data_IF_832961407431
#
_entry.id   IF_832961407431
#
_cell.length_a   1.000
_cell.length_b   1.000
_cell.length_c   1.000
_cell.angle_alpha   90.00
_cell.angle_beta   90.00
_cell.angle_gamma   90.00
#
_symmetry.space_group_name_H-M   'P 1'
#
loop_
_entity.id
_entity.type
_entity.pdbx_description
1 polymer ?
#
# COMPACT_ATOMS: atom_id res chain seq x y z
N UNK A 1 27.79 8.21 24.80
CA UNK A 1 28.19 7.55 23.74
C UNK A 1 28.66 8.22 22.16
N UNK A 2 29.91 8.51 22.12
CA UNK A 2 30.13 9.68 20.82
C UNK A 2 31.54 8.78 20.18
N UNK A 3 31.58 8.15 18.97
CA UNK A 3 32.21 7.70 18.09
C UNK A 3 33.03 8.56 17.60
N UNK A 4 34.43 8.86 17.81
CA UNK A 4 35.61 9.21 17.30
C UNK A 4 35.74 8.82 16.01
N UNK A 5 36.12 9.85 14.59
CA UNK A 5 36.63 9.73 13.85
C UNK A 5 38.35 8.82 13.64
N UNK A 6 38.35 7.57 13.02
CA UNK A 6 39.50 6.84 13.01
C UNK A 6 39.95 7.22 11.64
N UNK A 7 41.26 7.34 11.71
CA UNK A 7 42.43 7.51 11.28
C UNK A 7 42.64 6.55 10.07
N UNK A 8 42.63 6.60 8.60
CA UNK A 8 43.16 6.07 7.22
C UNK A 8 44.90 6.38 6.98
N UNK A 9 45.41 5.73 7.37
CA UNK A 9 46.61 5.97 7.28
C UNK A 9 47.18 4.83 7.15
N UNK A 10 47.51 4.03 5.95
CA UNK A 10 48.69 2.98 5.57
C UNK A 10 47.77 2.38 3.83
N UNK A 11 49.20 3.25 3.43
CA UNK A 11 49.57 2.10 2.10
C UNK A 11 50.00 3.05 1.28
N UNK A 12 51.38 3.45 1.38
CA UNK A 12 52.24 4.23 0.61
C UNK A 12 53.60 3.25 0.77
N UNK A 13 53.24 2.00 0.11
CA UNK A 13 54.30 0.92 0.23
C UNK A 13 54.57 0.54 -1.27
N UNK A 14 55.99 1.36 -1.60
CA UNK A 14 56.35 0.78 -2.79
C UNK A 14 56.72 2.28 -3.67
N UNK A 15 58.15 3.08 -3.24
CA UNK A 15 58.40 3.96 -4.34
C UNK A 15 60.13 4.39 -3.77
N UNK A 16 60.54 3.06 -2.97
CA UNK A 16 62.01 3.35 -2.95
C UNK A 16 62.83 2.10 -4.06
N UNK A 17 63.14 2.76 -4.96
CA UNK A 17 64.28 2.23 -6.17
C UNK A 17 64.86 3.69 -7.00
N UNK A 18 65.76 3.89 -6.69
CA UNK A 18 66.52 4.83 -7.03
C UNK A 18 67.07 6.24 -6.89
N UNK A 19 67.26 6.06 -6.06
CA UNK A 19 68.53 7.19 -5.18
C UNK A 19 69.90 6.67 -4.66
N UNK A 20 70.99 6.04 -5.80
CA UNK A 20 71.90 5.10 -5.67
C UNK A 20 72.87 5.21 -6.64
N UNK A 21 73.30 6.32 -7.25
CA UNK A 21 74.28 6.54 -7.96
C UNK A 21 74.47 7.86 -8.30
N UNK A 22 75.35 8.30 -7.12
CA UNK A 22 75.91 9.85 -6.96
C UNK A 22 77.06 10.09 -5.91
N UNK A 23 77.82 8.37 -5.35
CA UNK A 23 78.70 8.07 -4.46
C UNK A 23 79.88 7.13 -4.70
N UNK A 24 80.37 7.27 -5.75
CA UNK A 24 81.75 6.31 -5.88
C UNK A 24 82.56 6.83 -7.48
N UNK A 25 83.58 7.40 -7.28
CA UNK A 25 84.65 7.54 -8.42
C UNK A 25 85.28 8.60 -8.72
N UNK A 26 85.41 9.70 -8.25
CA UNK A 26 86.64 10.94 -8.12
C UNK A 26 87.64 9.93 -9.54
N UNK A 27 88.13 9.85 -10.36
CA UNK A 27 88.99 9.73 -11.32
C UNK A 27 88.36 10.45 -12.41
N UNK A 28 89.47 11.75 -12.38
CA UNK A 28 89.59 12.52 -13.69
C UNK A 28 89.91 11.63 -15.11
N UNK A 29 89.30 11.31 -15.83
CA UNK A 29 89.55 10.57 -17.27
C UNK A 29 89.22 11.83 -18.19
N UNK A 30 90.18 12.50 -18.71
CA UNK A 30 89.99 13.41 -19.76
C UNK A 30 89.41 12.54 -21.03
N UNK A 31 88.59 13.05 -21.95
CA UNK A 31 88.34 13.49 -23.50
C UNK A 31 88.11 12.06 -23.72
N UNK A 32 86.87 12.32 -24.82
CA UNK A 32 85.97 12.13 -25.93
C UNK A 32 84.85 12.72 -25.61
N UNK A 33 84.70 13.47 -27.23
CA UNK A 33 83.47 14.05 -26.99
C UNK A 33 81.77 13.70 -27.31
N UNK A 34 82.20 11.84 -27.46
CA UNK A 34 81.75 10.95 -27.68
C UNK A 34 80.81 10.01 -26.30
N UNK A 35 81.18 10.51 -25.18
CA UNK A 35 80.51 10.22 -23.86
C UNK A 35 79.60 10.71 -23.47
N UNK A 36 79.42 12.27 -23.08
CA UNK A 36 77.92 12.86 -23.41
C UNK A 36 77.50 13.15 -24.20
N UNK A 37 76.95 12.78 -25.70
CA UNK A 37 76.03 12.39 -26.19
C UNK A 37 75.34 10.94 -25.98
N UNK A 38 76.18 10.14 -25.68
CA UNK A 38 75.61 8.87 -24.96
C UNK A 38 74.96 9.21 -23.80
N UNK A 39 75.78 9.85 -22.41
CA UNK A 39 74.48 9.97 -21.48
C UNK A 39 73.59 11.00 -21.40
N UNK A 40 73.32 11.58 -22.69
CA UNK A 40 72.32 12.46 -23.11
C UNK A 40 71.04 11.66 -23.56
N UNK A 41 71.83 10.55 -24.84
CA UNK A 41 70.67 9.62 -25.08
C UNK A 41 70.42 8.57 -24.42
N UNK A 42 71.10 8.36 -23.05
CA UNK A 42 70.53 7.37 -22.17
C UNK A 42 69.15 8.66 -21.01
N UNK A 43 69.69 9.50 -20.90
CA UNK A 43 68.50 10.51 -20.62
C UNK A 43 67.84 10.87 -21.34
N UNK A 44 67.44 10.91 -22.06
CA UNK A 44 66.28 11.06 -23.37
C UNK A 44 65.31 9.81 -23.01
N UNK A 45 66.08 8.68 -23.65
CA UNK A 45 65.40 7.44 -23.47
C UNK A 45 64.70 6.75 -22.03
N UNK A 46 65.34 7.40 -20.49
CA UNK A 46 64.35 7.14 -19.66
C UNK A 46 63.46 7.85 -19.41
N UNK A 47 63.98 9.47 -20.09
CA UNK A 47 62.42 10.34 -19.69
C UNK A 47 61.22 9.93 -20.47
N UNK A 48 61.43 9.87 -22.25
CA UNK A 48 60.78 9.29 -22.72
C UNK A 48 60.00 7.63 -22.13
N UNK A 49 60.76 6.49 -21.59
CA UNK A 49 60.24 5.52 -21.05
C UNK A 49 59.39 5.73 -19.46
N UNK A 50 59.66 7.24 -18.99
CA UNK A 50 58.79 7.56 -17.67
C UNK A 50 57.49 8.19 -18.28
N UNK A 51 57.02 8.87 -19.13
CA UNK A 51 56.34 9.50 -19.55
C UNK A 51 55.36 8.39 -20.41
N UNK A 52 56.05 7.19 -20.88
CA UNK A 52 55.12 6.32 -21.70
C UNK A 52 54.57 5.57 -20.21
N UNK A 53 55.56 5.41 -18.89
CA UNK A 53 54.56 4.64 -18.07
C UNK A 53 53.37 5.26 -17.16
N UNK A 54 53.66 6.91 -17.29
CA UNK A 54 52.72 7.70 -16.13
C UNK A 54 51.40 7.18 -17.45
N UNK A 55 51.33 7.62 -18.58
CA UNK A 55 50.53 8.00 -19.52
C UNK A 55 49.63 6.71 -19.50
N UNK A 56 50.27 4.84 -19.25
CA UNK A 56 49.37 3.93 -19.27
C UNK A 56 49.20 3.25 -18.28
N UNK A 57 49.86 4.13 -16.98
CA UNK A 57 49.38 3.59 -15.77
C UNK A 57 48.09 4.53 -15.44
N UNK A 58 47.65 5.94 -15.48
CA UNK A 58 46.98 6.62 -15.95
C UNK A 58 45.58 6.34 -16.23
N UNK A 59 45.68 5.42 -17.74
CA UNK A 59 44.55 5.15 -18.44
C UNK A 59 44.44 3.67 -17.63
N UNK A 60 45.38 2.88 -17.36
CA UNK A 60 45.04 1.85 -16.80
C UNK A 60 43.81 1.76 -15.65
N UNK A 61 44.39 2.73 -14.49
CA UNK A 61 43.59 3.22 -13.50
C UNK A 61 42.41 3.94 -13.75
N UNK A 62 42.41 4.64 -14.29
CA UNK A 62 41.40 5.09 -14.38
C UNK A 62 40.21 4.61 -14.90
N UNK A 63 40.70 3.26 -16.02
CA UNK A 63 39.78 1.97 -16.31
C UNK A 63 39.42 1.40 -15.86
N UNK A 64 40.08 1.05 -14.68
CA UNK A 64 39.50 -0.02 -13.95
C UNK A 64 38.34 0.68 -12.68
N UNK A 65 38.69 1.96 -11.90
CA UNK A 65 37.44 3.34 -11.60
C UNK A 65 36.23 2.59 -12.18
N UNK A 66 36.25 3.14 -13.73
CA UNK A 66 35.01 3.28 -14.43
C UNK A 66 34.24 1.91 -14.38
N UNK A 67 34.65 0.45 -14.08
CA UNK A 67 33.95 -0.83 -14.03
C UNK A 67 33.67 -0.85 -12.98
N UNK A 68 34.42 -0.43 -11.94
CA UNK A 68 33.91 -0.67 -10.77
C UNK A 68 32.82 0.30 -10.03
N UNK A 69 32.62 1.48 -10.71
CA UNK A 69 30.86 2.69 -10.63
C UNK A 69 30.03 1.75 -11.35
N UNK A 70 30.69 1.55 -12.65
CA UNK A 70 29.03 0.65 -13.65
C UNK A 70 28.67 -0.16 -12.47
N UNK A 71 29.33 -1.38 -12.41
CA UNK A 71 29.09 -2.62 -11.53
C UNK A 71 28.26 -2.05 -10.48
N UNK A 72 28.83 -1.10 -9.58
CA UNK A 72 27.95 -0.95 -8.35
C UNK A 72 26.82 -0.17 -8.70
N UNK A 73 26.83 0.78 -9.39
CA UNK A 73 25.39 1.20 -10.52
C UNK A 73 24.55 0.25 -10.94
N UNK A 74 24.74 -0.47 -11.52
CA UNK A 74 24.20 -1.52 -12.07
C UNK A 74 23.65 -2.42 -10.77
N UNK A 75 24.50 -2.87 -9.53
CA UNK A 75 24.00 -3.72 -8.59
C UNK A 75 23.15 -2.87 -7.66
N UNK A 76 23.31 -1.65 -7.67
CA UNK A 76 22.13 -0.67 -6.74
C UNK A 76 21.06 -0.64 -7.30
N UNK A 77 20.91 -0.32 -9.05
CA UNK A 77 19.59 -0.68 -9.57
C UNK A 77 18.89 -1.87 -9.22
N UNK A 78 19.49 -3.03 -9.91
CA UNK A 78 18.88 -3.99 -9.43
C UNK A 78 18.21 -4.51 -7.82
N UNK A 79 19.03 -4.24 -7.02
CA UNK A 79 18.70 -4.02 -5.18
C UNK A 79 17.31 -3.08 -5.31
N UNK A 80 17.22 -1.99 -5.97
CA UNK A 80 16.43 -1.23 -5.99
C UNK A 80 15.14 -1.71 -7.11
N UNK A 81 15.59 -2.80 -8.13
CA UNK A 81 14.06 -2.85 -8.90
C UNK A 81 14.13 -4.24 -8.29
N UNK A 82 14.59 -5.18 -6.81
CA UNK A 82 13.98 -5.91 -6.79
C UNK A 82 13.16 -6.06 -5.81
N UNK A 83 13.06 -4.69 -5.15
CA UNK A 83 12.05 -4.56 -3.68
C UNK A 83 10.64 -4.49 -4.21
N UNK A 84 9.88 -5.64 -4.59
CA UNK A 84 8.41 -5.88 -4.47
C UNK A 84 7.90 -5.45 -3.29
N UNK A 85 7.12 -4.43 -3.46
CA UNK A 85 6.59 -3.91 -2.47
C UNK A 85 5.45 -5.35 -1.49
N UNK A 86 6.06 -4.98 -0.21
CA UNK A 86 5.95 -6.39 0.75
C UNK A 86 4.26 -6.30 0.44
N UNK A 87 3.38 -7.40 0.12
CA UNK A 87 2.24 -7.21 0.09
C UNK A 87 1.64 -6.91 1.63
N UNK A 88 0.06 -5.94 1.98
CA UNK A 88 -0.13 -5.35 3.17
C UNK A 88 -0.75 -6.56 3.72
N UNK A 89 -0.59 -7.34 4.67
CA UNK A 89 -1.05 -8.63 5.40
C UNK A 89 -1.86 -8.11 6.75
N UNK A 90 -2.75 -7.81 6.67
CA UNK A 90 -4.24 -8.33 7.75
C UNK A 90 -4.15 -9.70 8.37
N UNK A 91 -4.38 -9.96 9.57
CA UNK A 91 -4.20 -11.24 9.84
C UNK A 91 -5.81 -11.67 9.75
N UNK A 92 -6.32 -13.07 8.89
CA UNK A 92 -6.95 -13.23 9.19
C UNK A 92 -8.31 -14.29 10.17
N UNK A 93 -9.30 -13.14 10.58
CA UNK A 93 -10.00 -13.83 11.16
C UNK A 93 -10.48 -15.40 10.65
N UNK A 94 -11.06 -16.47 11.54
CA UNK A 94 -11.64 -17.76 11.12
C UNK A 94 -13.32 -17.54 11.49
N UNK A 95 -13.70 -18.00 10.45
CA UNK A 95 -15.25 -17.99 10.21
C UNK A 95 -15.41 -19.70 10.28
N UNK A 96 -16.11 -20.19 11.31
CA UNK A 96 -16.74 -21.33 11.49
C UNK A 96 -18.02 -21.60 10.92
N UNK A 97 -18.59 -20.76 10.91
CA UNK A 97 -20.02 -21.15 10.11
C UNK A 97 -19.86 -21.88 8.69
N UNK A 98 -21.30 -22.90 9.14
CA UNK A 98 -21.71 -24.02 7.92
C UNK A 98 -22.38 -23.17 7.01
N UNK A 99 -23.53 -22.34 7.57
CA UNK A 99 -24.52 -21.82 6.97
C UNK A 99 -24.14 -20.77 6.38
N UNK A 100 -24.08 -20.74 5.16
CA UNK A 100 -23.68 -20.54 3.48
C UNK A 100 -23.92 -18.79 4.17
N UNK A 101 -25.45 -18.18 4.51
CA UNK A 101 -25.56 -16.45 4.49
C UNK A 101 -24.98 -16.28 5.31
N UNK A 102 -24.81 -16.83 6.27
CA UNK A 102 -24.07 -16.49 7.98
C UNK A 102 -22.53 -16.31 7.71
N UNK A 103 -21.92 -17.30 6.87
CA UNK A 103 -20.65 -17.16 6.48
C UNK A 103 -20.27 -15.89 5.70
N UNK A 104 -21.36 -16.15 4.62
CA UNK A 104 -21.08 -14.19 3.55
C UNK A 104 -21.09 -13.04 4.56
N UNK A 105 -22.66 -12.71 5.69
CA UNK A 105 -22.79 -11.37 6.06
C UNK A 105 -21.23 -11.82 6.98
N UNK A 106 -20.88 -12.65 7.42
CA UNK A 106 -19.50 -12.80 8.49
C UNK A 106 -18.15 -12.17 7.62
N UNK A 107 -17.98 -12.82 6.60
CA UNK A 107 -16.83 -12.39 5.88
C UNK A 107 -17.07 -11.28 5.25
N UNK A 108 -17.80 -10.70 4.59
CA UNK A 108 -17.87 -9.84 4.07
C UNK A 108 -18.30 -8.35 5.39
N UNK A 109 -19.02 -8.68 6.50
CA UNK A 109 -18.31 -7.34 7.31
C UNK A 109 -17.26 -7.43 7.69
N UNK A 110 -16.68 -8.70 8.62
CA UNK A 110 -14.86 -8.08 8.27
C UNK A 110 -14.62 -7.14 7.34
N UNK A 111 -14.55 -8.13 6.29
CA UNK A 111 -13.78 -7.47 5.00
C UNK A 111 -14.01 -5.29 5.15
N UNK A 112 -15.20 -5.22 5.48
CA UNK A 112 -16.03 -4.16 5.17
C UNK A 112 -15.11 -3.51 6.45
N UNK A 113 -14.99 -4.00 7.91
CA UNK A 113 -14.55 -3.20 8.85
C UNK A 113 -13.12 -2.91 8.70
N UNK A 114 -12.39 -4.07 8.16
CA UNK A 114 -11.11 -3.72 8.31
C UNK A 114 -10.39 -3.11 6.78
N UNK A 115 -11.19 -3.02 5.89
CA UNK A 115 -10.59 -2.19 4.66
C UNK A 115 -11.43 -1.57 3.92
N UNK A 116 -12.85 -1.39 4.47
CA UNK A 116 -13.81 -0.22 3.76
C UNK A 116 -14.32 0.86 5.16
N UNK A 117 -13.76 0.64 6.21
CA UNK A 117 -14.44 1.53 7.51
C UNK A 117 -13.20 2.40 7.82
N UNK A 118 -12.28 2.72 6.92
CA UNK A 118 -10.70 3.29 7.30
C UNK A 118 -10.60 3.00 8.21
N UNK A 119 -9.88 3.76 9.19
CA UNK A 119 -9.34 3.67 10.69
C UNK A 119 -10.82 3.57 11.90
N UNK A 120 -11.73 3.41 11.65
CA UNK A 120 -13.43 4.08 12.40
C UNK A 120 -13.41 3.04 13.14
N UNK A 121 -13.07 1.60 13.03
CA UNK A 121 -13.13 0.59 13.66
C UNK A 121 -11.80 0.30 14.90
N UNK A 122 -11.08 1.07 14.50
CA UNK A 122 -9.55 1.41 15.64
C UNK A 122 -9.86 2.17 16.52
N UNK A 123 -9.44 1.95 17.43
CA UNK A 123 -9.40 2.89 18.87
C UNK A 123 -8.57 4.30 18.76
N UNK A 124 -9.48 5.30 19.37
CA UNK A 124 -8.18 6.88 19.11
C UNK A 124 -7.00 7.00 18.88
N UNK A 125 -6.90 6.12 19.61
CA UNK A 125 -4.99 6.30 20.61
C UNK A 125 -4.40 5.35 19.32
N UNK A 126 -4.91 4.58 18.59
CA UNK A 126 -3.98 4.12 17.30
C UNK A 126 -5.00 4.54 16.27
N UNK A 127 -5.54 5.45 15.93
CA UNK A 127 -6.14 6.53 14.75
C UNK A 127 -5.25 7.60 14.74
N UNK A 128 -4.65 8.10 15.99
CA UNK A 128 -3.98 9.27 16.23
C UNK A 128 -2.12 9.03 16.19
N UNK A 129 -1.81 7.43 16.20
CA UNK A 129 -0.45 7.05 15.88
C UNK A 129 -0.33 7.32 14.56
N UNK A 130 -1.51 6.99 13.75
CA UNK A 130 -2.26 6.63 12.23
C UNK A 130 -1.74 8.29 12.03
N UNK A 131 -2.53 8.93 12.00
CA UNK A 131 -2.91 10.28 11.75
C UNK A 131 -1.49 11.06 12.32
N UNK A 132 -0.30 10.66 12.46
CA UNK A 132 0.77 11.48 13.10
C UNK A 132 1.87 10.94 12.40
N UNK A 133 2.17 9.95 12.21
CA UNK A 133 3.05 9.34 10.73
C UNK A 133 2.77 9.85 9.70
N UNK A 134 1.07 9.30 8.90
CA UNK A 134 0.86 9.65 7.67
C UNK A 134 0.95 11.87 7.68
N UNK A 135 1.17 12.57 9.10
CA UNK A 135 1.18 13.95 8.95
C UNK A 135 3.15 14.12 8.89
N UNK A 136 3.86 13.33 9.10
CA UNK A 136 4.97 13.26 9.36
C UNK A 136 5.69 13.25 8.18
N UNK A 137 4.90 11.81 7.36
CA UNK A 137 5.50 11.78 6.03
C UNK A 137 5.01 12.80 4.66
N UNK A 138 4.16 13.08 5.09
CA UNK A 138 3.06 13.43 4.13
C UNK A 138 2.87 14.61 4.62
N UNK A 139 3.56 16.32 4.72
CA UNK A 139 3.13 17.06 6.01
C UNK A 139 2.22 18.18 4.42
N UNK A 140 1.02 18.06 5.04
CA UNK A 140 0.07 19.52 4.31
C UNK A 140 0.54 20.20 4.13
N UNK A 141 0.44 20.30 2.67
CA UNK A 141 1.00 21.87 1.98
C UNK A 141 -0.21 22.13 1.48
N UNK A 142 -0.11 23.69 1.82
CA UNK A 142 -1.38 24.19 2.32
C UNK A 142 -1.90 24.29 0.75
N UNK A 143 -1.38 23.91 -0.42
CA UNK A 143 -1.54 24.86 -1.98
C UNK A 143 -1.79 23.32 -2.64
N UNK A 144 -2.11 21.94 -2.33
CA UNK A 144 -1.85 20.59 -3.06
C UNK A 144 -2.73 20.28 -3.49
N UNK A 145 -2.93 20.62 -5.04
CA UNK A 145 -3.64 19.38 -6.08
C UNK A 145 -2.36 18.11 -6.01
N UNK A 146 -2.77 17.32 -5.07
CA UNK A 146 -2.17 15.85 -4.96
C UNK A 146 -2.09 15.20 -6.26
N UNK A 147 -1.53 14.67 -6.69
CA UNK A 147 -0.43 14.01 -8.32
C UNK A 147 -1.11 12.59 -7.94
N UNK A 148 -2.34 11.99 -8.73
CA UNK A 148 -2.62 10.81 -8.54
C UNK A 148 -1.66 9.69 -8.15
N UNK A 149 -0.08 9.73 -8.18
CA UNK A 149 0.59 9.23 -7.96
C UNK A 149 1.16 9.03 -6.19
N UNK A 150 0.63 10.83 -5.66
CA UNK A 150 1.27 10.56 -4.64
C UNK A 150 0.37 10.19 -3.80
N UNK A 151 -1.03 10.48 -3.96
CA UNK A 151 -2.53 10.28 -3.43
C UNK A 151 -2.07 8.39 -3.27
N UNK A 152 -1.89 7.97 -4.18
CA UNK A 152 -1.58 6.03 -4.09
C UNK A 152 -0.53 5.80 -3.13
N UNK A 153 0.61 6.66 -3.19
CA UNK A 153 1.56 6.17 -2.23
C UNK A 153 1.00 6.51 -0.73
N UNK A 154 0.77 7.79 -0.81
CA UNK A 154 -0.17 8.04 0.49
C UNK A 154 -0.99 6.64 1.36
N UNK A 155 -1.86 6.48 0.38
CA UNK A 155 -2.93 5.34 0.47
C UNK A 155 -2.39 4.01 0.84
N UNK A 156 -1.71 3.57 0.19
CA UNK A 156 -0.17 2.18 0.57
C UNK A 156 0.20 2.74 1.93
N UNK A 157 0.83 3.98 2.37
CA UNK A 157 1.59 3.65 3.79
C UNK A 157 0.45 3.99 4.73
N UNK A 158 -1.09 4.34 4.22
CA UNK A 158 -2.30 4.53 5.36
C UNK A 158 -2.72 2.62 5.63
N UNK A 159 -3.11 2.51 4.05
CA UNK A 159 -2.96 0.70 4.66
C UNK A 159 -2.30 -0.29 5.81
N UNK A 160 -0.98 -0.16 5.28
CA UNK A 160 0.19 -0.75 5.99
C UNK A 160 0.20 -0.46 7.45
N UNK A 161 -0.21 1.16 7.84
CA UNK A 161 -0.38 1.43 8.96
C UNK A 161 -1.33 1.30 10.07
N UNK A 162 -2.66 0.73 9.12
CA UNK A 162 -3.88 0.62 9.29
C UNK A 162 -3.74 -1.02 9.65
N UNK A 163 -2.85 -2.04 8.91
CA UNK A 163 -2.55 -3.05 8.90
C UNK A 163 -1.90 -3.65 10.44
N UNK A 164 -0.81 -3.15 10.11
CA UNK A 164 0.09 -2.86 11.68
C UNK A 164 -1.08 -2.68 13.14
N UNK A 165 -1.90 -1.95 13.39
CA UNK A 165 -2.54 -1.57 14.21
C UNK A 165 -3.25 -2.75 14.10
N UNK A 166 -4.54 -3.08 13.25
CA UNK A 166 -5.23 -4.15 13.36
C UNK A 166 -4.48 -5.67 13.59
N UNK A 167 -3.33 -5.83 13.51
CA UNK A 167 -2.45 -6.57 13.73
C UNK A 167 -2.48 -6.85 15.19
N UNK A 168 -2.29 -5.54 15.59
CA UNK A 168 -1.92 -5.67 17.56
C UNK A 168 -3.30 -5.71 18.07
N UNK A 169 -4.19 -4.92 17.23
CA UNK A 169 -5.62 -5.32 17.97
C UNK A 169 -6.12 -6.82 18.01
N UNK A 170 -5.75 -7.58 17.14
CA UNK A 170 -6.28 -8.88 16.92
C UNK A 170 -6.27 -9.53 18.43
N UNK A 171 -7.65 -10.38 18.38
CA UNK A 171 -7.87 -10.76 19.75
C UNK A 171 -7.79 -10.11 20.84
N UNK A 172 -7.69 -9.22 21.21
CA UNK A 172 -7.46 -8.56 21.78
C UNK A 172 -8.90 -7.34 22.25
N UNK A 173 -10.04 -8.44 22.51
CA UNK A 173 -11.44 -8.13 22.45
C UNK A 173 -11.74 -6.91 23.58
N UNK A 174 -11.09 -6.62 24.59
CA UNK A 174 -10.84 -4.99 25.49
C UNK A 174 -11.16 -3.78 25.25
N UNK A 175 -10.31 -3.87 24.16
CA UNK A 175 -9.93 -2.71 23.19
C UNK A 175 -10.86 -2.44 21.84
N UNK A 176 -11.96 -3.63 21.66
CA UNK A 176 -12.70 -3.49 20.47
C UNK A 176 -13.82 -2.34 20.40
N UNK A 177 -13.45 -1.65 19.45
CA UNK A 177 -14.70 -0.58 18.98
C UNK A 177 -16.10 -1.39 18.85
N UNK A 178 -17.02 -1.02 19.29
CA UNK A 178 -18.41 -1.77 18.91
C UNK A 178 -19.46 -0.54 18.07
N UNK A 179 -19.21 -1.78 16.78
CA UNK A 179 -20.71 -1.14 16.15
C UNK A 179 -21.90 -2.50 15.75
N UNK A 180 -22.81 -1.03 15.18
CA UNK A 180 -24.03 -1.69 15.68
C UNK A 180 -24.87 -2.20 14.89
N UNK A 181 -25.31 -3.82 14.79
CA UNK A 181 -26.14 -4.16 13.80
C UNK A 181 -27.50 -3.60 13.81
N UNK A 182 -27.68 -2.72 12.87
CA UNK A 182 -30.01 -2.35 12.19
C UNK A 182 -30.21 -3.83 11.69
N UNK A 183 -31.05 -4.12 12.18
CA UNK A 183 -32.29 -5.00 11.62
C UNK A 183 -33.64 -4.36 11.85
N UNK A 184 -33.99 -3.02 12.35
CA UNK A 184 -35.07 -2.34 12.70
C UNK A 184 -35.67 -2.08 11.36
N UNK A 185 -36.65 -2.45 10.87
CA UNK A 185 -37.35 -1.75 9.87
C UNK A 185 -38.04 -0.26 9.66
N UNK A 186 -38.08 0.47 10.93
CA UNK A 186 -38.53 1.39 11.23
C UNK A 186 -37.26 2.75 9.92
N UNK A 187 -36.08 2.33 10.39
CA UNK A 187 -35.25 2.95 9.62
C UNK A 187 -34.72 2.17 8.61
N UNK A 188 -35.56 1.60 7.48
CA UNK A 188 -35.12 0.77 6.51
C UNK A 188 -34.53 1.34 5.56
N UNK A 189 -33.33 0.32 5.07
CA UNK A 189 -32.51 0.90 3.78
C UNK A 189 -33.12 2.09 2.80
N UNK A 190 -32.55 3.03 2.48
CA UNK A 190 -32.91 4.20 1.52
C UNK A 190 -33.44 2.96 0.25
N UNK A 191 -35.10 3.26 0.11
CA UNK A 191 -35.00 2.60 -1.05
C UNK A 191 -34.41 3.04 -2.32
N UNK A 192 -33.25 1.81 -2.91
CA UNK A 192 -33.03 2.29 -4.34
C UNK A 192 -33.67 1.63 -5.47
N UNK A 193 -34.12 2.68 -6.07
CA UNK A 193 -34.59 1.77 -7.49
C UNK A 193 -33.60 2.27 -8.40
N UNK A 194 -33.27 1.04 -9.10
CA UNK A 194 -32.81 1.26 -10.49
C UNK A 194 -33.25 2.71 -11.79
N UNK A 195 -32.91 3.84 -11.60
CA UNK A 195 -33.71 4.92 -12.52
C UNK A 195 -33.76 4.20 -13.82
N UNK A 196 -35.09 4.15 -14.38
CA UNK A 196 -35.46 3.44 -15.88
C UNK A 196 -34.38 4.94 -16.29
N UNK A 197 -33.69 3.80 -17.26
CA UNK A 197 -32.92 4.66 -18.11
C UNK A 197 -34.25 5.64 -18.69
N UNK A 198 -33.79 6.75 -18.77
CA UNK A 198 -34.92 8.06 -19.44
C UNK A 198 -34.08 7.62 -20.89
N UNK A 199 -34.47 7.92 -21.94
CA UNK A 199 -33.66 7.58 -22.96
C UNK A 199 -32.97 8.76 -23.38
N UNK A 200 -32.41 9.42 -22.92
CA UNK A 200 -31.54 10.75 -22.86
C UNK A 200 -30.02 9.84 -22.88
N UNK A 201 -29.47 10.19 -23.80
CA UNK A 201 -28.43 9.06 -24.46
C UNK A 201 -27.08 10.22 -24.10
N UNK A 202 -27.37 11.15 -23.09
CA UNK A 202 -25.94 11.26 -22.83
C UNK A 202 -25.76 11.21 -21.62
N UNK A 203 -24.54 9.98 -21.69
CA UNK A 203 -23.67 9.46 -21.03
C UNK A 203 -22.84 10.13 -20.30
N UNK A 204 -22.61 11.21 -20.33
CA UNK A 204 -21.97 12.26 -19.34
C UNK A 204 -23.00 12.62 -17.96
N UNK A 205 -23.82 12.38 -18.29
CA UNK A 205 -24.35 12.48 -16.86
C UNK A 205 -24.04 10.86 -15.97
N UNK A 206 -23.85 11.88 -14.71
CA UNK A 206 -22.93 10.77 -13.49
C UNK A 206 -24.15 9.40 -13.25
N UNK A 207 -25.50 9.60 -12.78
CA UNK A 207 -26.39 8.80 -12.73
C UNK A 207 -26.17 8.01 -13.65
N UNK A 208 -26.51 8.27 -15.45
CA UNK A 208 -26.29 7.35 -16.03
C UNK A 208 -24.70 6.29 -16.23
N UNK A 209 -24.05 6.86 -15.84
CA UNK A 209 -22.43 6.21 -15.36
C UNK A 209 -22.68 5.19 -14.46
N UNK A 210 -23.62 5.45 -13.22
CA UNK A 210 -23.56 5.00 -12.26
C UNK A 210 -24.66 3.66 -12.61
N UNK A 211 -26.00 3.98 -13.38
CA UNK A 211 -26.60 2.86 -13.58
C UNK A 211 -26.16 2.02 -14.44
N UNK A 212 -24.92 2.08 -15.61
CA UNK A 212 -24.14 1.10 -16.21
C UNK A 212 -23.54 0.13 -14.98
N UNK A 213 -22.60 0.77 -14.47
CA UNK A 213 -21.85 0.33 -13.59
C UNK A 213 -22.93 -0.32 -12.79
N UNK A 214 -24.07 -0.48 -12.10
CA UNK A 214 -25.04 -1.15 -11.23
C UNK A 214 -24.94 -2.34 -12.46
N UNK A 215 -26.11 -1.76 -13.20
CA UNK A 215 -26.61 -2.92 -14.14
C UNK A 215 -25.26 -4.27 -14.58
N UNK A 216 -23.86 -3.62 -14.70
CA UNK A 216 -22.93 -4.60 -14.81
C UNK A 216 -22.66 -5.42 -13.46
N UNK A 217 -23.04 -5.14 -12.45
CA UNK A 217 -22.91 -6.15 -11.32
C UNK A 217 -24.30 -6.77 -11.46
N UNK A 218 -25.52 -6.70 -11.65
CA UNK A 218 -26.98 -7.10 -11.88
C UNK A 218 -26.36 -8.34 -12.75
N UNK A 219 -25.84 -8.18 -14.16
CA UNK A 219 -25.66 -9.18 -15.19
C UNK A 219 -24.26 -10.82 -14.87
N UNK A 220 -23.75 -10.10 -13.57
CA UNK A 220 -22.76 -11.04 -13.25
C UNK A 220 -23.64 -11.87 -12.23
N UNK A 221 -24.97 -11.81 -11.52
CA UNK A 221 -25.31 -12.25 -10.80
C UNK A 221 -26.73 -13.16 -11.24
N UNK A 222 -27.32 -12.12 -11.85
CA UNK A 222 -28.91 -12.12 -12.33
C UNK A 222 -29.11 -12.19 -13.45
N UNK A 223 -29.47 -13.70 -14.10
CA UNK A 223 -30.11 -13.77 -15.50
C UNK A 223 -31.12 -13.32 -16.19
N UNK A 224 -32.25 -13.55 -15.26
CA UNK A 224 -33.58 -13.25 -15.88
C UNK A 224 -34.49 -12.03 -14.79
N UNK A 225 -34.81 -12.05 -13.35
CA UNK A 225 -34.90 -11.13 -12.57
C UNK A 225 -34.52 -10.32 -12.62
N UNK A 226 -34.18 -9.11 -12.54
CA UNK A 226 -33.84 -8.31 -12.04
C UNK A 226 -34.62 -7.93 -11.04
N UNK A 227 -35.79 -7.79 -11.45
CA UNK A 227 -36.82 -7.29 -10.11
C UNK A 227 -36.83 -7.77 -8.73
N UNK A 228 -37.09 -8.80 -9.06
CA UNK A 228 -36.93 -9.68 -7.50
C UNK A 228 -35.49 -9.44 -6.83
N UNK A 229 -34.37 -9.53 -7.71
CA UNK A 229 -32.88 -8.92 -7.06
C UNK A 229 -32.90 -7.77 -6.36
N UNK A 230 -33.93 -7.41 -7.56
CA UNK A 230 -33.93 -4.97 -6.78
C UNK A 230 -34.68 -5.59 -5.36
N UNK A 231 -35.81 -6.18 -5.49
CA UNK A 231 -36.25 -6.03 -4.41
C UNK A 231 -36.09 -6.83 -3.40
N UNK A 232 -34.76 -7.75 -3.17
CA UNK A 232 -34.12 -8.50 -2.12
C UNK A 232 -33.01 -7.56 -1.55
N UNK A 233 -32.33 -6.84 -2.47
CA UNK A 233 -31.47 -5.79 -2.25
C UNK A 233 -32.66 -4.30 -0.97
N UNK A 234 -33.21 -4.51 -1.54
CA UNK A 234 -33.81 -3.50 -0.97
C UNK A 234 -34.73 -3.92 0.59
N UNK A 235 -34.54 -5.08 0.67
CA UNK A 235 -35.30 -5.79 1.92
C UNK A 235 -34.10 -6.37 2.83
N UNK A 236 -34.21 -5.12 4.36
CA UNK A 236 -33.57 -5.31 4.98
C UNK A 236 -33.74 -7.26 5.22
N UNK A 237 -32.48 -7.13 5.50
CA UNK A 237 -31.97 -8.93 6.65
C UNK A 237 -32.36 -8.92 8.18
N UNK A 238 -32.96 -10.02 8.15
CA UNK A 238 -33.27 -10.22 10.08
C UNK A 238 -33.24 -11.56 10.50
N UNK A 239 -32.69 -12.06 9.63
CA UNK A 239 -32.25 -13.55 9.84
C UNK A 239 -30.48 -13.63 10.62
N UNK A 240 -29.98 -12.52 10.56
CA UNK A 240 -28.54 -12.50 11.46
C UNK A 240 -28.92 -11.90 12.32
N UNK A 241 -28.10 -12.17 13.59
CA UNK A 241 -28.16 -11.41 15.16
C UNK A 241 -26.49 -11.55 15.37
N UNK A 242 -26.20 -10.54 16.49
CA UNK A 242 -24.73 -10.09 16.90
C UNK A 242 -24.17 -11.55 16.68
N UNK A 243 -24.54 -12.05 17.61
CA UNK A 243 -23.79 -13.90 17.89
C UNK A 243 -23.89 -14.35 16.75
N UNK A 244 -24.21 -14.13 15.49
CA UNK A 244 -24.02 -15.27 14.10
C UNK A 244 -22.75 -14.40 13.72
N UNK A 245 -21.68 -13.50 14.59
CA UNK A 245 -20.67 -12.63 14.27
C UNK A 245 -19.33 -13.46 14.96
N UNK A 246 -18.38 -14.09 14.05
CA UNK A 246 -17.08 -14.29 14.83
C UNK A 246 -16.51 -12.89 13.88
N UNK A 247 -15.92 -12.01 14.78
CA UNK A 247 -14.81 -10.53 14.96
C UNK A 247 -13.95 -10.96 15.57
N UNK A 248 -12.41 -10.71 15.04
CA UNK A 248 -11.29 -10.68 15.90
C UNK A 248 -10.86 -9.16 15.55
N UNK A 249 -11.25 -7.96 15.46
CA UNK A 249 -10.97 -6.84 15.38
C UNK A 249 -11.94 -5.62 15.88
N UNK A 250 -13.29 -6.07 16.45
CA UNK A 250 -14.21 -5.29 16.90
C UNK A 250 -15.33 -6.05 17.34
N UNK A 251 -15.91 -5.53 18.42
CA UNK A 251 -17.67 -5.99 18.64
C UNK A 251 -18.39 -5.61 17.51
N UNK A 252 -19.86 -6.47 17.58
CA UNK A 252 -20.93 -6.23 17.02
C UNK A 252 -22.01 -6.17 18.43
N UNK A 253 -23.11 -5.59 18.57
CA UNK A 253 -23.99 -5.82 18.97
C UNK A 253 -25.28 -5.17 18.55
N UNK A 254 -26.56 -5.25 18.89
CA UNK A 254 -27.70 -4.60 18.55
C UNK A 254 -27.96 -3.45 18.57
N UNK A 255 -28.49 -1.96 17.95
CA UNK A 255 -28.70 -1.02 17.86
C UNK A 255 -29.80 -1.21 19.34
N UNK A 256 -29.52 -0.04 20.08
CA UNK A 256 -30.60 -0.27 21.24
C UNK A 256 -31.84 0.46 20.90
N UNK A 257 -32.35 0.03 21.16
CA UNK A 257 -33.88 0.31 20.66
C UNK A 257 -34.59 1.92 21.67
N UNK A 258 -34.03 2.25 22.40
CA UNK A 258 -34.44 3.26 23.76
C UNK A 258 -33.15 4.46 24.14
N UNK A 259 -33.19 4.78 23.18
CA UNK A 259 -31.90 5.88 23.60
C UNK A 259 -33.01 7.51 23.77
N UNK A 260 -32.93 7.60 25.21
CA UNK A 260 -33.60 8.87 25.98
C UNK A 260 -32.26 9.65 25.83
N UNK A 261 -31.05 9.54 25.16
CA UNK A 261 -30.14 10.61 24.77
C UNK A 261 -29.96 11.12 23.46
N UNK A 262 -29.77 12.37 23.44
CA UNK A 262 -29.45 12.92 21.80
C UNK A 262 -27.87 12.76 21.23
N UNK A 263 -27.10 12.26 22.23
CA UNK A 263 -25.68 12.31 21.76
C UNK A 263 -25.37 10.99 21.53
N UNK A 264 -26.03 9.66 21.67
CA UNK A 264 -25.74 8.37 21.30
C UNK A 264 -25.11 8.29 19.42
N UNK A 265 -25.41 9.49 18.85
CA UNK A 265 -24.95 9.32 17.15
C UNK A 265 -23.84 9.04 16.94
N UNK A 266 -22.72 8.95 17.34
CA UNK A 266 -21.12 8.81 16.79
C UNK A 266 -20.66 7.82 17.01
N UNK A 267 -21.56 6.35 16.84
CA UNK A 267 -21.64 4.94 16.64
C UNK A 267 -21.91 4.53 15.35
N UNK A 268 -20.75 3.95 14.60
CA UNK A 268 -20.48 2.96 13.50
C UNK A 268 -21.72 1.96 13.21
N UNK A 269 -22.77 2.56 12.70
CA UNK A 269 -24.35 0.86 12.22
C UNK A 269 -24.63 0.94 11.05
N UNK A 270 -24.10 -0.79 10.99
CA UNK A 270 -24.05 -1.60 9.64
C UNK A 270 -25.46 -2.06 9.55
N UNK A 271 -26.22 -1.93 8.49
CA UNK A 271 -27.72 -2.63 7.85
C UNK A 271 -27.28 -3.57 6.37
N UNK A 272 -27.61 -4.54 6.78
CA UNK A 272 -27.06 -5.27 4.97
C UNK A 272 -29.07 -5.68 4.81
N UNK A 273 -29.12 -5.67 3.34
CA UNK A 273 -29.97 -6.36 2.78
C UNK A 273 -29.96 -7.83 2.74
N UNK A 274 -30.84 -8.48 2.06
CA UNK A 274 -31.04 -9.83 2.00
C UNK A 274 -29.84 -10.26 0.67
N UNK A 275 -28.87 -11.08 0.61
CA UNK A 275 -28.56 -11.86 -0.45
C UNK A 275 -28.96 -11.96 -1.50
N UNK A 276 -28.50 -11.48 -2.84
CA UNK A 276 -29.09 -12.10 -4.01
C UNK A 276 -27.74 -12.90 -4.73
N UNK A 277 -28.28 -14.30 -4.39
CA UNK A 277 -27.01 -15.49 -4.91
C UNK A 277 -27.48 -15.42 -6.58
N UNK A 278 -26.28 -15.60 -7.18
CA UNK A 278 -26.19 -16.38 -8.69
C UNK A 278 -26.13 -17.92 -8.43
N UNK A 279 -27.02 -18.93 -9.75
CA UNK A 279 -27.37 -19.92 -9.47
C UNK A 279 -26.51 -20.85 -8.45
N UNK A 280 -24.78 -21.00 -8.82
CA UNK A 280 -24.00 -21.53 -8.53
C UNK A 280 -23.47 -21.16 -6.89
N UNK A 281 -24.14 -20.34 -6.02
CA UNK A 281 -23.68 -19.56 -5.25
C UNK A 281 -22.08 -19.09 -5.15
N UNK A 282 -21.56 -19.25 -6.10
CA UNK A 282 -20.26 -18.74 -6.18
C UNK A 282 -20.23 -16.92 -6.08
N UNK A 283 -20.94 -16.61 -6.58
CA UNK A 283 -21.20 -14.94 -6.26
C UNK A 283 -22.66 -14.34 -5.86
N UNK A 284 -22.54 -13.16 -5.27
CA UNK A 284 -23.44 -12.82 -4.78
C UNK A 284 -23.70 -11.23 -5.33
N UNK A 285 -24.79 -10.77 -4.89
CA UNK A 285 -24.97 -8.93 -4.65
C UNK A 285 -25.53 -9.23 -3.56
N UNK A 286 -24.71 -7.89 -2.25
CA UNK A 286 -25.19 -7.72 -1.25
C UNK A 286 -25.25 -6.16 -0.96
N UNK A 287 -26.55 -5.95 -0.46
CA UNK A 287 -26.28 -4.14 -0.81
C UNK A 287 -26.02 -4.06 0.95
N UNK A 288 -25.09 -2.88 1.49
CA UNK A 288 -25.38 -2.55 2.59
C UNK A 288 -25.19 -0.87 3.10
N UNK A 289 -25.70 -0.43 3.90
CA UNK A 289 -25.81 0.82 4.34
C UNK A 289 -24.98 1.07 6.00
N UNK A 290 -24.31 1.99 5.89
CA UNK A 290 -23.04 2.49 7.16
C UNK A 290 -23.30 4.19 7.38
N UNK A 291 -23.99 4.14 8.64
CA UNK A 291 -24.41 5.22 9.42
C UNK A 291 -23.30 5.60 10.58
N UNK A 292 -22.43 6.94 10.95
CA UNK A 292 -21.63 7.20 11.62
C UNK A 292 -22.57 8.40 12.73
N UNK A 293 -23.42 8.69 12.31
CA UNK A 293 -24.24 9.19 13.46
C UNK A 293 -24.80 10.38 12.51
N UNK A 294 -25.78 11.58 12.66
CA UNK A 294 -26.13 12.53 12.40
C UNK A 294 -26.55 12.55 11.02
N UNK A 295 -25.99 12.87 9.58
CA UNK A 295 -26.31 13.12 8.58
C UNK A 295 -24.85 12.03 7.94
N UNK A 296 -24.14 11.80 9.01
CA UNK A 296 -22.95 10.92 8.13
C UNK A 296 -23.42 9.45 8.18
N UNK A 297 -23.00 9.13 6.79
CA UNK A 297 -23.02 8.29 6.24
C UNK A 297 -23.05 7.51 4.60
N UNK A 298 -22.84 6.72 3.91
CA UNK A 298 -23.21 5.81 3.05
C UNK A 298 -24.03 4.58 2.49
N UNK A 299 -24.28 4.37 1.41
CA UNK A 299 -24.36 3.05 1.53
C UNK A 299 -24.06 2.56 -0.32
N UNK A 300 -24.08 1.25 -0.25
CA UNK A 300 -23.09 0.38 -1.60
C UNK A 300 -24.06 -0.90 -1.84
N UNK A 301 -23.78 -1.27 -3.21
CA UNK A 301 -24.11 -2.68 -3.75
C UNK A 301 -22.40 -3.30 -3.81
N UNK A 302 -22.59 -4.21 -3.40
CA UNK A 302 -21.62 -5.15 -3.51
C UNK A 302 -21.69 -6.18 -4.43
N UNK A 303 -20.56 -6.30 -5.05
CA UNK A 303 -20.64 -7.68 -5.36
C UNK A 303 -19.49 -8.60 -5.08
N UNK A 304 -20.00 -9.41 -4.80
CA UNK A 304 -19.21 -10.35 -3.88
C UNK A 304 -18.95 -12.14 -4.73
N UNK A 305 -17.61 -12.67 -3.84
CA UNK A 305 -17.32 -13.66 -5.05
C UNK A 305 -16.10 -14.71 -3.82
N UNK A 306 -16.73 -15.93 -3.90
CA UNK A 306 -16.05 -16.69 -3.42
C UNK A 306 -15.03 -17.12 -4.02
N UNK A 307 -13.81 -17.41 -3.85
CA UNK A 307 -12.45 -18.22 -3.73
C UNK A 307 -12.15 -18.63 -2.69
N UNK A 308 -11.51 -20.00 -3.52
CA UNK A 308 -11.15 -20.76 -1.95
C UNK A 308 -11.86 -21.00 -1.00
N UNK A 309 -12.85 -21.08 -1.04
CA UNK A 309 -14.19 -20.95 -0.10
C UNK A 309 -14.68 -19.92 0.67
N UNK A 310 -14.12 -18.76 0.73
CA UNK A 310 -14.28 -17.66 1.39
C UNK A 310 -14.88 -16.50 0.30
N UNK A 311 -16.09 -15.95 0.71
CA UNK A 311 -15.90 -14.63 0.35
C UNK A 311 -15.10 -13.13 0.71
N UNK A 312 -15.32 -12.74 -0.57
CA UNK A 312 -14.52 -11.77 -0.54
C UNK A 312 -15.04 -9.97 -1.05
N UNK A 313 -15.07 -9.51 -1.30
CA UNK A 313 -15.66 -8.05 -1.95
C UNK A 313 -14.48 -7.56 -3.27
N UNK A 314 -15.34 -8.03 -4.79
CA UNK A 314 -14.51 -7.72 -5.70
C UNK A 314 -14.65 -6.61 -6.42
N UNK A 315 -16.12 -6.03 -6.32
CA UNK A 315 -16.22 -4.62 -6.63
C UNK A 315 -17.69 -4.16 -5.40
N UNK A 316 -17.38 -2.93 -5.10
CA UNK A 316 -18.33 -2.03 -4.87
C UNK A 316 -18.50 -0.69 -5.79
N UNK A 317 -20.21 -0.44 -5.33
CA UNK A 317 -20.50 0.90 -6.03
C UNK A 317 -21.77 1.38 -4.80
N UNK A 318 -20.87 2.87 -5.33
CA UNK A 318 -21.75 3.89 -4.02
C UNK A 318 -23.37 3.96 -4.43
N UNK A 319 -23.97 4.25 -3.61
CA UNK A 319 -25.36 4.37 -4.19
C UNK A 319 -25.84 5.85 -3.57
N UNK A 320 -25.28 6.18 -2.72
CA UNK A 320 -25.18 7.55 -1.49
C UNK A 320 -24.02 8.02 -0.83
N UNK A 321 -23.93 9.04 -0.44
CA UNK A 321 -22.85 9.35 0.38
C UNK A 321 -23.73 10.71 1.26
N UNK A 322 -23.55 10.66 2.65
CA UNK A 322 -24.19 11.95 3.18
C UNK A 322 -23.34 12.66 3.82
#
# INVERSE_FOLDING_TARGET
MSLTAGNFDTLQARGVFVQQVAEVGGGLVSGGDGEEHRLLQIAQRWEAGRKGWQATSASFVAQQYKITYETLFILLLLLTMCSKPRPVTFKECPCTHTDPEKRLYNQVLIELIEQHFYSSYLPDSANEQIRAELQRQFPQSSDYKVSTVEFQHYETVRKELEAVQQNRLFNDSARFETIYLGTDLRRGLVPFTLPQLSQSADTTDAFARLNIRINSLFSQVVLSDTSIAIHQLNTLQSGIVPADFQLCTAKITMRPTNHKRPFDWERTTVRFSKIVFNATKTKALLRYDMSCGGNCGFGEILLVEKTNGNWHIKQSEELWIS
#
